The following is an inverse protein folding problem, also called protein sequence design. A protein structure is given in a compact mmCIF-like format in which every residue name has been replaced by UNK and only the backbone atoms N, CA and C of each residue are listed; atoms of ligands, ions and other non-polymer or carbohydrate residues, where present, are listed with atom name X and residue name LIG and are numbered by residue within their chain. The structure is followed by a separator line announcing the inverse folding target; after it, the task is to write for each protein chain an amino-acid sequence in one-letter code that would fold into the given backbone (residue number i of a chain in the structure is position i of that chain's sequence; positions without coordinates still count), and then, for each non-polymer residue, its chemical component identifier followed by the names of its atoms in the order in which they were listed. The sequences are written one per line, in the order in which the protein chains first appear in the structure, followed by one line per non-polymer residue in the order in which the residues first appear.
data_IF_914389467767
#
_entry.id   IF_914389467767
#
_cell.length_a   1.000
_cell.length_b   1.000
_cell.length_c   1.000
_cell.angle_alpha   90.00
_cell.angle_beta   90.00
_cell.angle_gamma   90.00
#
_symmetry.space_group_name_H-M   'P 1'
#
loop_
_entity.id
_entity.type
_entity.pdbx_description
1 polymer ?
#
# COMPACT_ATOMS: atom_id res chain seq x y z
N UNK A 1 -6.17 -9.11 8.59
CA UNK A 1 -6.94 -10.09 6.99
C UNK A 1 -6.93 -8.05 6.19
N UNK A 2 -7.11 -8.64 4.68
CA UNK A 2 -7.36 -7.19 3.60
C UNK A 2 -8.51 -7.10 3.79
N UNK A 3 -9.34 -8.30 3.84
CA UNK A 3 -10.80 -7.83 3.95
C UNK A 3 -11.30 -7.29 4.75
N UNK A 4 -10.98 -6.54 6.06
CA UNK A 4 -11.19 -5.56 6.74
C UNK A 4 -10.65 -4.74 6.30
N UNK A 5 -9.55 -3.63 5.88
CA UNK A 5 -9.52 -2.59 5.16
C UNK A 5 -11.00 -1.95 4.34
N UNK A 6 -10.68 -0.47 4.95
CA UNK A 6 -12.20 0.22 4.62
C UNK A 6 -11.24 1.49 4.12
N UNK A 7 -10.43 1.98 4.81
CA UNK A 7 -9.74 3.36 4.79
C UNK A 7 -8.02 3.10 4.61
N UNK A 8 -7.83 3.46 3.49
CA UNK A 8 -5.82 3.31 3.57
C UNK A 8 -5.39 4.77 2.79
N UNK A 9 -4.03 4.82 3.91
CA UNK A 9 -3.57 5.81 2.85
C UNK A 9 -2.07 5.16 2.87
N UNK A 10 -1.46 5.73 1.01
CA UNK A 10 -0.19 5.54 0.56
C UNK A 10 0.50 6.53 0.33
N UNK A 11 1.45 6.31 0.62
CA UNK A 11 3.13 6.76 0.98
C UNK A 11 3.79 6.80 0.00
N UNK A 12 4.79 7.91 -0.58
CA UNK A 12 5.98 7.69 -1.01
C UNK A 12 7.32 8.59 -0.41
N UNK A 13 7.76 7.72 0.13
CA UNK A 13 9.26 8.25 0.64
C UNK A 13 10.24 8.37 -0.64
N UNK A 14 10.91 8.95 -0.70
CA UNK A 14 11.69 9.42 -1.68
C UNK A 14 13.23 8.92 -0.97
N UNK A 15 13.92 7.90 -1.31
CA UNK A 15 15.67 7.45 -0.24
C UNK A 15 16.50 7.66 -0.99
N UNK A 16 16.61 8.90 -2.24
CA UNK A 16 18.04 8.88 -2.47
C UNK A 16 17.72 8.35 -3.73
N UNK A 17 18.99 8.88 -4.90
CA UNK A 17 19.12 8.63 -6.12
C UNK A 17 19.63 7.18 -6.56
N UNK A 18 20.26 6.69 -5.64
CA UNK A 18 20.84 5.54 -5.88
C UNK A 18 19.80 4.14 -5.19
N UNK A 19 19.01 4.87 -3.93
CA UNK A 19 17.59 3.46 -3.91
C UNK A 19 16.69 3.84 -3.98
N UNK A 20 16.00 5.13 -4.73
CA UNK A 20 14.83 5.59 -5.46
C UNK A 20 13.72 5.64 -4.20
N UNK A 21 12.47 4.95 -4.45
CA UNK A 21 11.49 5.43 -3.66
C UNK A 21 10.71 3.94 -3.03
N UNK A 22 10.28 4.55 -1.94
CA UNK A 22 9.54 3.11 -0.77
C UNK A 22 7.67 3.58 -0.95
N UNK A 23 6.72 2.88 -1.55
CA UNK A 23 5.58 2.96 -1.60
C UNK A 23 5.47 2.38 -0.07
N UNK A 24 4.39 2.90 0.82
CA UNK A 24 3.76 2.38 1.99
C UNK A 24 2.27 2.94 1.57
N UNK A 25 1.95 1.48 2.77
CA UNK A 25 0.23 1.35 2.31
C UNK A 25 0.09 1.03 3.79
N UNK A 26 -0.88 1.94 4.58
CA UNK A 26 -1.60 2.07 6.39
C UNK A 26 -2.97 1.73 6.20
N UNK A 27 -3.08 0.85 7.23
CA UNK A 27 -4.53 0.94 7.26
C UNK A 27 -4.80 2.08 8.26
N UNK A 28 -5.75 3.48 8.03
CA UNK A 28 -6.34 4.31 8.52
C UNK A 28 -7.01 3.77 9.68
N UNK A 29 -7.69 2.92 9.99
CA UNK A 29 -8.47 2.55 11.05
C UNK A 29 -7.31 2.01 12.16
N UNK A 30 -6.64 1.45 11.66
CA UNK A 30 -5.49 0.76 13.31
C UNK A 30 -4.00 1.06 13.51
N UNK A 31 -3.85 2.03 11.98
CA UNK A 31 -2.25 2.80 12.03
C UNK A 31 -1.27 1.76 11.43
N UNK A 32 -2.08 0.31 11.15
CA UNK A 32 -0.86 -1.01 10.82
C UNK A 32 -0.65 -0.43 9.21
N UNK A 33 0.75 -0.70 9.37
CA UNK A 33 1.18 -0.89 7.84
C UNK A 33 0.87 -2.13 7.24
N UNK A 34 0.53 -2.25 6.42
CA UNK A 34 -0.50 -3.34 5.33
C UNK A 34 0.62 -3.78 4.00
N UNK A 35 1.56 -2.90 3.72
CA UNK A 35 2.60 -3.22 2.72
C UNK A 35 3.29 -2.14 2.45
N UNK A 36 4.39 -2.52 2.30
CA UNK A 36 5.57 -1.94 2.18
C UNK A 36 6.04 -2.52 0.30
N UNK A 37 6.56 -1.61 -0.44
CA UNK A 37 6.93 -1.86 -1.74
C UNK A 37 8.07 -0.84 -2.19
N UNK A 38 9.26 -1.01 -2.88
CA UNK A 38 9.69 -0.61 -3.67
C UNK A 38 9.44 -0.31 -4.79
N UNK A 39 9.74 1.50 -5.60
CA UNK A 39 9.35 2.06 -6.62
C UNK A 39 8.13 2.97 -5.89
N UNK A 40 7.71 3.61 -6.99
CA UNK A 40 6.68 4.55 -6.76
C UNK A 40 5.41 4.31 -7.66
N UNK A 41 4.62 5.12 -7.52
CA UNK A 41 2.92 4.95 -8.08
C UNK A 41 2.03 4.17 -8.28
N UNK A 42 1.34 3.60 -8.90
CA UNK A 42 0.31 2.61 -9.04
C UNK A 42 0.91 1.01 -9.32
N UNK A 43 2.62 1.47 -10.40
CA UNK A 43 3.03 -0.03 -10.55
C UNK A 43 4.04 -0.88 -9.40
N UNK A 44 4.51 -0.01 -8.30
CA UNK A 44 4.75 -0.59 -6.90
C UNK A 44 3.54 -1.18 -6.21
N UNK A 45 2.42 -0.97 -6.39
CA UNK A 45 1.32 -1.35 -5.66
C UNK A 45 1.02 -2.42 -6.46
N UNK A 46 1.33 -3.31 -7.95
CA UNK A 46 0.04 -3.95 -8.54
C UNK A 46 0.04 -5.42 -7.57
N UNK A 47 1.31 -5.53 -6.94
CA UNK A 47 0.32 -7.23 -5.91
C UNK A 47 0.07 -7.05 -5.20
N UNK A 48 -0.40 -5.38 -4.37
CA UNK A 48 -1.12 -4.77 -2.94
C UNK A 48 -2.38 -5.00 -3.33
N UNK A 49 -2.49 -4.84 -5.13
CA UNK A 49 -4.36 -3.84 -5.47
C UNK A 49 -4.56 -5.79 -5.73
N UNK A 50 -3.68 -6.72 -6.56
CA UNK A 50 -4.25 -7.94 -6.69
C UNK A 50 -4.77 -8.80 -5.54
N UNK A 51 -4.08 -8.86 -4.57
CA UNK A 51 -4.35 -9.19 -3.32
C UNK A 51 -5.74 -8.93 -2.31
N UNK A 52 -5.84 -7.04 -2.22
CA UNK A 52 -7.06 -6.42 -2.02
C UNK A 52 -8.22 -7.07 -2.67
N UNK A 53 -7.58 -6.77 -4.14
CA UNK A 53 -9.55 -7.65 -4.53
C UNK A 53 -9.63 -8.53 -4.46
N UNK A 54 -8.79 -10.13 -4.57
CA UNK A 54 -9.25 -11.06 -4.03
C UNK A 54 -9.55 -11.43 -2.56
N UNK A 55 -9.23 -10.23 -1.67
CA UNK A 55 -9.86 -10.40 -0.28
C UNK A 55 -11.49 -9.55 -0.11
N UNK A 56 -11.98 -9.32 -1.40
CA UNK A 56 -13.26 -8.42 -1.23
C UNK A 56 -13.23 -7.44 -0.39
N UNK A 57 -12.67 -6.27 -0.27
CA UNK A 57 -12.45 -4.98 1.05
C UNK A 57 -13.11 -4.57 0.13
N UNK A 58 -14.24 -3.63 0.84
CA UNK A 58 -14.36 -2.17 0.35
C UNK A 58 -13.89 -1.25 1.27
N UNK A 59 -12.65 -0.58 0.34
CA UNK A 59 -12.30 0.65 0.61
C UNK A 59 -12.97 1.85 -0.12
N UNK A 60 -12.97 3.00 0.66
CA UNK A 60 -13.68 3.97 0.63
C UNK A 60 -12.59 5.37 0.33
#
# INVERSE_FOLDING_TARGET
KLSKLKRIAIDEIYLGSRSGYLTIVMDLDSGAVVEVAEGKHAQALTSFWKRLRCSRAKVE
#
